data_IF_281659104307
#
_entry.id   IF_281659104307
#
_cell.length_a   1.000
_cell.length_b   1.000
_cell.length_c   1.000
_cell.angle_alpha   90.00
_cell.angle_beta   90.00
_cell.angle_gamma   90.00
#
_symmetry.space_group_name_H-M   'P 1'
#
loop_
_entity.id
_entity.type
_entity.pdbx_description
1 polymer ?
#
# COMPACT_ATOMS: atom_id res chain seq x y z
N UNK A 1 4.95 30.49 -23.50
CA UNK A 1 6.01 30.21 -22.74
C UNK A 1 5.58 28.78 -21.88
N UNK A 2 4.36 28.80 -21.26
CA UNK A 2 4.39 27.33 -20.85
C UNK A 2 4.29 26.24 -22.03
N UNK A 3 4.25 26.79 -23.12
CA UNK A 3 4.00 25.61 -24.32
C UNK A 3 5.47 24.65 -24.69
N UNK A 4 6.50 25.43 -24.13
CA UNK A 4 7.62 24.72 -24.09
C UNK A 4 7.82 23.96 -22.94
N UNK A 5 6.66 23.60 -22.16
CA UNK A 5 7.17 22.21 -21.33
C UNK A 5 6.19 21.43 -22.11
N UNK A 6 5.66 21.50 -22.98
CA UNK A 6 5.04 19.92 -24.08
C UNK A 6 6.19 18.79 -24.26
N UNK A 7 5.95 17.73 -23.74
CA UNK A 7 6.90 16.72 -23.91
C UNK A 7 6.21 16.14 -25.66
N UNK A 8 7.68 16.36 -26.17
CA UNK A 8 7.62 15.47 -27.50
C UNK A 8 7.20 14.30 -27.66
N UNK A 9 6.32 13.61 -28.40
CA UNK A 9 6.16 12.35 -28.77
C UNK A 9 7.63 11.52 -29.01
N UNK A 10 8.28 12.12 -30.21
CA UNK A 10 9.50 11.75 -29.98
C UNK A 10 10.36 11.42 -28.84
N UNK A 11 10.51 11.72 -28.29
CA UNK A 11 11.60 11.54 -26.60
C UNK A 11 10.21 10.66 -25.91
N UNK A 12 9.28 10.78 -26.14
CA UNK A 12 8.01 9.57 -25.37
C UNK A 12 8.60 7.91 -26.03
N UNK A 13 8.71 8.40 -27.31
CA UNK A 13 9.16 7.05 -28.47
C UNK A 13 11.12 6.58 -28.23
N UNK A 14 11.58 7.58 -27.64
CA UNK A 14 12.89 7.21 -27.33
C UNK A 14 13.13 6.25 -25.92
N UNK A 15 12.02 6.53 -24.77
CA UNK A 15 12.08 5.98 -23.53
C UNK A 15 11.09 4.67 -23.77
N UNK A 16 9.94 4.48 -24.54
CA UNK A 16 9.57 3.24 -25.34
C UNK A 16 10.72 1.96 -25.49
N UNK A 17 11.41 2.62 -26.08
CA UNK A 17 12.55 2.18 -26.90
C UNK A 17 13.34 1.69 -25.90
N UNK A 18 14.12 1.78 -25.09
CA UNK A 18 14.61 1.94 -23.89
C UNK A 18 14.08 0.87 -22.85
N UNK A 19 12.69 1.30 -22.44
CA UNK A 19 12.21 0.17 -21.88
C UNK A 19 12.33 -1.06 -22.42
N UNK A 20 12.23 -1.36 -23.54
CA UNK A 20 11.63 -2.55 -24.55
C UNK A 20 12.61 -3.04 -25.44
N UNK A 21 14.15 -2.34 -25.21
CA UNK A 21 15.16 -3.40 -26.23
C UNK A 21 15.25 -4.68 -25.21
N UNK A 22 16.32 -5.04 -26.75
CA UNK A 22 16.02 -7.03 -26.37
C UNK A 22 17.07 -6.93 -25.07
N UNK A 23 18.03 -6.30 -24.36
CA UNK A 23 18.64 -6.85 -23.25
C UNK A 23 19.14 -5.15 -22.65
N UNK A 24 17.78 -5.42 -21.48
CA UNK A 24 17.74 -4.22 -20.35
C UNK A 24 18.14 -4.67 -19.34
N UNK A 25 19.02 -4.93 -18.53
CA UNK A 25 19.51 -5.48 -17.20
C UNK A 25 18.63 -4.82 -16.05
N UNK A 26 17.91 -3.95 -15.95
CA UNK A 26 17.43 -3.40 -15.19
C UNK A 26 15.88 -3.82 -15.32
N UNK A 27 15.13 -4.37 -16.82
CA UNK A 27 14.08 -4.50 -17.09
C UNK A 27 14.19 -6.28 -16.72
N UNK A 28 14.81 -6.97 -17.54
CA UNK A 28 15.10 -8.10 -17.90
C UNK A 28 15.61 -8.81 -16.39
N UNK A 29 15.68 -8.12 -15.34
CA UNK A 29 15.28 -8.75 -13.75
C UNK A 29 14.02 -8.69 -13.14
N UNK A 30 12.95 -7.87 -13.54
CA UNK A 30 12.16 -7.58 -13.02
C UNK A 30 11.47 -8.78 -14.05
N UNK A 31 11.12 -8.88 -15.04
CA UNK A 31 10.77 -9.78 -16.16
C UNK A 31 11.29 -11.30 -15.74
N UNK A 32 12.22 -11.80 -15.23
CA UNK A 32 12.58 -13.28 -14.46
C UNK A 32 12.01 -13.27 -13.62
N UNK A 33 11.78 -12.44 -12.32
CA UNK A 33 10.70 -12.35 -11.06
C UNK A 33 9.63 -12.92 -11.71
N UNK A 34 9.03 -12.20 -12.50
CA UNK A 34 7.57 -11.90 -13.44
C UNK A 34 7.30 -13.93 -13.49
N UNK A 35 8.08 -14.11 -14.55
CA UNK A 35 8.43 -15.25 -14.99
C UNK A 35 8.90 -16.57 -14.05
N UNK A 36 9.53 -16.59 -13.34
CA UNK A 36 9.60 -17.37 -11.82
C UNK A 36 8.25 -17.58 -11.11
N UNK A 37 7.46 -16.59 -11.46
CA UNK A 37 5.62 -16.72 -10.60
C UNK A 37 4.38 -17.31 -11.96
N UNK A 38 5.28 -17.31 -12.83
CA UNK A 38 4.84 -17.75 -14.17
C UNK A 38 3.48 -17.08 -15.04
N UNK A 39 3.79 -15.47 -14.72
CA UNK A 39 3.69 -14.58 -15.39
C UNK A 39 2.01 -13.78 -14.93
N UNK A 40 2.16 -12.28 -15.30
CA UNK A 40 1.21 -11.79 -15.29
C UNK A 40 -0.75 -12.77 -14.80
N UNK A 41 -1.27 -13.39 -15.73
CA UNK A 41 -2.27 -13.93 -15.19
C UNK A 41 -2.19 -15.02 -14.66
N UNK A 42 -1.18 -15.66 -13.84
CA UNK A 42 -1.24 -16.74 -13.08
C UNK A 42 -1.17 -16.27 -11.87
N UNK A 43 0.03 -14.67 -11.67
CA UNK A 43 0.03 -14.38 -10.65
C UNK A 43 -1.40 -13.91 -10.14
N UNK A 44 -2.24 -13.18 -10.98
CA UNK A 44 -3.11 -12.44 -10.27
C UNK A 44 -4.40 -13.77 -9.79
N UNK A 45 -4.45 -14.91 -11.01
CA UNK A 45 -5.37 -15.46 -10.91
C UNK A 45 -4.86 -16.88 -9.22
N UNK A 46 -3.51 -16.91 -8.56
CA UNK A 46 -3.24 -17.32 -7.59
C UNK A 46 -3.60 -15.96 -6.16
N UNK A 47 -3.63 -14.85 -6.29
CA UNK A 47 -3.32 -14.10 -5.77
C UNK A 47 -5.28 -14.17 -4.82
N UNK A 48 -5.85 -14.06 -6.51
CA UNK A 48 -7.25 -14.09 -6.18
C UNK A 48 -7.91 -15.06 -5.77
N UNK A 49 -8.06 -16.02 -5.87
CA UNK A 49 -7.90 -17.42 -5.28
C UNK A 49 -7.65 -17.54 -3.85
N UNK A 50 -6.07 -17.60 -3.28
CA UNK A 50 -5.56 -17.25 -1.85
C UNK A 50 -5.85 -16.33 -1.15
N UNK A 51 -6.60 -15.72 -1.76
CA UNK A 51 -6.80 -14.47 -0.90
C UNK A 51 -8.30 -14.03 -0.25
N UNK A 52 -9.18 -15.49 -0.45
CA UNK A 52 -10.50 -15.43 -0.33
C UNK A 52 -9.92 -16.12 0.88
N UNK A 53 -11.33 -15.52 1.90
CA UNK A 53 -11.64 -15.28 3.32
C UNK A 53 -11.89 -16.76 3.46
N UNK A 54 -12.37 -17.36 3.35
CA UNK A 54 -12.73 -18.67 3.34
C UNK A 54 -10.72 -19.69 3.49
N UNK A 55 -10.43 -19.56 2.53
CA UNK A 55 -9.09 -19.75 2.47
C UNK A 55 -7.83 -19.42 3.22
N UNK A 56 -8.21 -17.89 3.43
CA UNK A 56 -7.33 -17.47 4.74
C UNK A 56 -7.99 -18.17 6.15
N UNK A 57 -9.36 -18.42 6.56
CA UNK A 57 -9.81 -18.59 7.64
C UNK A 57 -9.25 -19.82 8.03
N UNK A 58 -9.06 -21.05 6.64
CA UNK A 58 -9.08 -22.55 6.63
C UNK A 58 -7.05 -22.20 7.41
N UNK A 59 -6.58 -21.67 6.36
CA UNK A 59 -5.02 -21.47 6.80
C UNK A 59 -4.78 -21.15 8.70
N UNK A 60 -5.48 -20.09 8.46
CA UNK A 60 -5.46 -19.29 9.96
C UNK A 60 -6.28 -20.47 11.06
N UNK A 61 -7.19 -21.28 10.82
CA UNK A 61 -7.52 -22.15 11.62
C UNK A 61 -6.53 -23.32 12.41
N UNK A 62 -5.29 -23.49 11.25
CA UNK A 62 -4.47 -24.04 11.51
C UNK A 62 -3.05 -23.82 12.11
N UNK A 63 -2.95 -22.18 12.06
CA UNK A 63 -1.50 -21.36 12.26
C UNK A 63 -1.98 -20.48 14.16
N UNK A 64 -3.26 -20.59 14.02
CA UNK A 64 -3.30 -19.23 15.21
C UNK A 64 -4.90 -20.01 15.70
N UNK A 65 -5.85 -20.52 15.97
CA UNK A 65 -6.66 -21.32 15.76
C UNK A 65 -7.55 -19.96 17.21
N UNK A 66 -7.30 -19.56 18.20
CA UNK A 66 -7.54 -18.47 18.95
C UNK A 66 -8.09 -17.08 18.07
N UNK A 67 -7.56 -16.96 17.02
CA UNK A 67 -7.86 -15.53 16.29
C UNK A 67 -9.11 -15.73 15.43
N UNK A 68 -9.70 -17.46 15.13
CA UNK A 68 -10.65 -17.21 14.68
C UNK A 68 -12.07 -17.06 15.19
N UNK A 69 -11.95 -17.16 15.83
CA UNK A 69 -12.68 -17.12 17.26
C UNK A 69 -13.36 -15.50 17.78
N UNK A 70 -12.40 -14.94 17.10
CA UNK A 70 -12.22 -12.89 17.68
C UNK A 70 -12.80 -12.57 16.19
N UNK A 71 -12.14 -13.14 15.12
CA UNK A 71 -13.17 -12.70 13.69
C UNK A 71 -14.40 -13.34 13.25
N UNK A 72 -14.73 -14.81 13.84
CA UNK A 72 -16.03 -15.08 14.37
C UNK A 72 -17.26 -14.22 15.02
N UNK A 73 -16.40 -13.18 16.10
CA UNK A 73 -17.44 -12.29 16.94
C UNK A 73 -17.07 -10.95 16.02
N UNK A 74 -16.08 -11.14 15.36
CA UNK A 74 -16.40 -9.32 13.98
C UNK A 74 -17.36 -9.96 13.18
N UNK A 75 -17.45 -10.83 12.63
CA UNK A 75 -18.36 -11.31 11.61
C UNK A 75 -19.91 -11.00 12.45
N UNK A 76 -20.18 -11.80 13.72
CA UNK A 76 -21.05 -11.14 14.51
C UNK A 76 -21.76 -9.66 14.61
N UNK A 77 -20.53 -9.20 15.34
CA UNK A 77 -21.00 -7.54 15.28
C UNK A 77 -21.38 -6.91 13.55
N UNK A 78 -20.28 -7.20 12.89
CA UNK A 78 -20.77 -6.61 11.57
C UNK A 78 -22.16 -6.80 10.85
N UNK A 79 -22.77 -8.03 11.26
CA UNK A 79 -23.59 -8.68 10.55
C UNK A 79 -25.28 -8.11 11.52
N UNK A 80 -25.24 -8.25 12.90
CA UNK A 80 -25.66 -7.53 13.86
C UNK A 80 -25.76 -5.87 13.80
N UNK A 81 -25.26 -5.30 12.59
CA UNK A 81 -25.15 -3.91 12.77
C UNK A 81 -24.88 -2.89 13.90
N UNK A 82 -23.31 -3.92 14.99
CA UNK A 82 -23.24 -2.96 15.22
C UNK A 82 -22.40 -1.69 15.90
N UNK A 83 -21.41 -1.81 14.41
CA UNK A 83 -21.22 -0.57 14.15
C UNK A 83 -21.89 0.62 14.13
N UNK A 84 -21.70 2.08 14.72
CA UNK A 84 -22.75 3.15 14.12
C UNK A 84 -22.08 3.66 12.81
N UNK A 85 -23.08 3.74 11.93
CA UNK A 85 -23.78 4.31 11.14
C UNK A 85 -23.12 6.14 11.12
N UNK A 86 -22.82 6.61 9.87
CA UNK A 86 -22.50 7.67 9.65
C UNK A 86 -23.66 8.67 9.47
N UNK A 87 -24.37 8.94 9.16
CA UNK A 87 -25.67 9.40 10.01
C UNK A 87 -26.04 9.05 11.52
N UNK A 88 -25.94 8.01 12.11
CA UNK A 88 -26.35 8.31 13.55
C UNK A 88 -24.92 8.72 14.23
N UNK A 89 -23.76 8.88 13.56
CA UNK A 89 -22.45 9.32 13.90
C UNK A 89 -22.48 10.73 14.05
N UNK A 90 -23.15 11.46 12.68
CA UNK A 90 -23.55 12.83 12.97
C UNK A 90 -24.76 13.22 13.82
N UNK A 91 -25.39 12.52 13.69
CA UNK A 91 -26.37 12.87 14.45
C UNK A 91 -26.32 12.93 16.58
N UNK A 92 -25.11 11.82 16.74
CA UNK A 92 -24.66 11.95 17.90
C UNK A 92 -23.64 13.29 18.16
N UNK A 93 -22.95 13.65 17.36
CA UNK A 93 -21.79 14.47 17.68
C UNK A 93 -22.71 16.09 17.33
N UNK A 94 -24.05 16.24 16.72
CA UNK A 94 -24.60 16.99 16.59
C UNK A 94 -24.17 18.34 15.36
N UNK A 95 -23.62 17.28 14.64
CA UNK A 95 -22.83 17.70 13.15
C UNK A 95 -23.93 18.77 12.57
N UNK A 96 -23.29 20.36 12.18
CA UNK A 96 -24.68 20.69 11.29
C UNK A 96 -24.65 20.33 9.95
N UNK A 97 -25.77 20.07 9.47
CA UNK A 97 -25.96 19.50 8.03
C UNK A 97 -25.25 19.89 6.73
N UNK A 98 -24.33 21.57 6.81
CA UNK A 98 -23.20 21.25 6.10
C UNK A 98 -21.96 21.27 6.28
N UNK A 99 -21.50 20.41 7.43
CA UNK A 99 -20.26 20.63 8.10
C UNK A 99 -19.35 19.37 7.12
N UNK A 100 -20.19 18.42 6.52
CA UNK A 100 -19.19 17.29 5.97
C UNK A 100 -19.60 17.59 4.66
N UNK A 101 -18.10 17.63 3.75
CA UNK A 101 -18.73 18.36 2.19
C UNK A 101 -18.55 17.12 1.66
N UNK A 102 -19.91 16.41 0.91
CA UNK A 102 -19.53 15.16 0.52
C UNK A 102 -18.67 14.89 -0.80
N UNK A 103 -18.67 15.71 -1.29
CA UNK A 103 -17.74 16.24 -2.74
C UNK A 103 -16.51 15.32 -2.58
N UNK A 104 -15.97 15.76 -1.18
CA UNK A 104 -14.17 15.02 -1.02
C UNK A 104 -14.79 13.52 -0.25
N UNK A 105 -13.82 12.56 -0.95
CA UNK A 105 -13.92 11.02 -0.14
C UNK A 105 -12.89 11.02 1.00
N UNK A 106 -13.35 11.99 2.03
CA UNK A 106 -12.28 11.57 3.12
C UNK A 106 -12.67 10.01 3.54
N UNK A 107 -11.50 9.21 3.92
CA UNK A 107 -11.25 8.10 4.34
C UNK A 107 -10.67 8.19 6.26
N UNK A 108 -11.00 7.88 7.17
CA UNK A 108 -10.48 7.88 7.88
C UNK A 108 -9.61 6.43 8.19
N UNK A 109 -8.21 6.80 8.69
CA UNK A 109 -6.97 5.71 8.33
C UNK A 109 -6.13 5.77 9.61
N UNK A 110 -6.22 4.39 10.10
CA UNK A 110 -5.10 4.12 10.88
C UNK A 110 -3.75 4.01 10.67
N UNK A 111 -2.57 4.93 10.71
CA UNK A 111 -1.37 4.85 9.87
C UNK A 111 -0.18 3.90 10.49
N UNK A 112 -0.57 3.34 11.66
CA UNK A 112 0.15 2.23 11.94
C UNK A 112 -0.68 1.00 12.70
N UNK A 113 -0.70 -0.26 12.20
CA UNK A 113 -1.49 -1.16 12.88
C UNK A 113 0.04 -2.20 12.95
N UNK A 114 -0.19 -2.79 14.23
CA UNK A 114 1.12 -3.46 14.27
C UNK A 114 0.35 -5.03 14.50
N UNK A 115 -0.71 -5.07 15.11
CA UNK A 115 -0.93 -6.43 15.75
C UNK A 115 -2.81 -7.00 15.69
N UNK A 116 -2.82 -7.93 15.32
CA UNK A 116 -4.37 -8.19 14.67
C UNK A 116 -5.13 -7.82 15.73
N UNK A 117 -4.65 -8.16 17.20
CA UNK A 117 -5.68 -7.83 18.73
C UNK A 117 -5.79 -6.95 18.49
N UNK A 118 -5.10 -5.70 18.40
CA UNK A 118 -5.33 -4.42 18.42
C UNK A 118 -6.49 -3.79 17.00
N UNK A 119 -6.48 -4.33 16.43
CA UNK A 119 -7.90 -4.14 15.60
C UNK A 119 -8.80 -4.02 15.92
N UNK A 120 -8.79 -6.25 17.28
CA UNK A 120 -10.23 -6.17 17.69
C UNK A 120 -10.74 -5.60 18.80
N UNK A 121 -9.26 -4.82 19.87
CA UNK A 121 -9.98 -3.60 20.63
C UNK A 121 -9.95 -2.58 20.08
N UNK A 122 -9.74 -2.07 18.93
CA UNK A 122 -10.08 -1.19 17.94
C UNK A 122 -11.72 -1.45 17.81
N UNK A 123 -12.05 -1.98 17.41
CA UNK A 123 -13.32 -2.84 16.93
C UNK A 123 -14.45 -2.53 18.43
N UNK A 124 -13.59 -3.72 19.35
CA UNK A 124 -14.82 -3.21 20.61
C UNK A 124 -14.69 -1.52 20.88
N UNK A 125 -14.30 -1.18 21.02
CA UNK A 125 -13.55 0.83 21.31
C UNK A 125 -14.77 1.26 20.54
N UNK A 126 -15.05 1.04 19.15
CA UNK A 126 -15.70 1.91 18.12
C UNK A 126 -17.43 1.43 18.52
N UNK A 127 -17.71 0.26 19.17
CA UNK A 127 -19.08 -0.07 19.32
C UNK A 127 -19.68 0.37 20.78
N UNK A 128 -18.84 0.34 21.46
CA UNK A 128 -18.69 0.61 23.18
C UNK A 128 -18.84 2.32 22.94
N UNK A 129 -18.33 2.65 22.02
CA UNK A 129 -18.45 4.47 22.66
C UNK A 129 -18.74 5.09 21.34
N UNK A 130 -19.40 4.21 20.56
CA UNK A 130 -20.42 4.95 19.22
C UNK A 130 -19.23 5.54 18.26
N UNK A 131 -18.11 4.95 17.74
CA UNK A 131 -17.12 5.90 17.69
C UNK A 131 -17.38 4.99 15.77
N UNK A 132 -16.48 5.92 14.74
CA UNK A 132 -17.14 5.71 13.51
C UNK A 132 -15.60 4.29 13.58
N UNK A 133 -15.62 3.24 13.20
CA UNK A 133 -14.50 1.93 12.87
C UNK A 133 -13.48 2.66 11.67
N UNK A 134 -12.19 2.77 11.53
CA UNK A 134 -11.74 3.27 10.35
C UNK A 134 -11.86 2.26 8.93
N UNK A 135 -11.64 2.58 8.41
CA UNK A 135 -12.00 2.24 6.56
C UNK A 135 -10.82 2.26 6.06
N UNK A 136 -9.70 2.29 6.50
CA UNK A 136 -8.44 2.35 5.79
C UNK A 136 -7.00 1.89 6.99
N UNK A 137 -6.27 1.09 6.71
CA UNK A 137 -5.08 0.85 7.55
C UNK A 137 -3.85 0.90 6.97
N UNK A 138 -3.08 1.41 7.82
CA UNK A 138 -1.36 1.50 7.25
C UNK A 138 -0.56 -0.01 8.04
N UNK A 139 -0.10 -1.09 7.62
CA UNK A 139 0.56 -1.96 8.46
C UNK A 139 2.23 -1.91 8.14
N UNK A 140 2.47 -1.60 9.59
CA UNK A 140 4.02 -1.49 9.49
C UNK A 140 4.56 -2.29 10.88
N UNK A 141 5.03 -3.38 10.15
CA UNK A 141 5.51 -4.79 10.90
C UNK A 141 6.14 -5.93 10.22
N UNK A 142 7.29 -6.38 10.46
CA UNK A 142 7.83 -7.08 9.38
C UNK A 142 7.13 -8.73 9.10
N UNK A 143 6.83 -8.67 7.69
CA UNK A 143 5.87 -9.56 7.22
C UNK A 143 6.03 -10.77 7.15
N UNK A 144 7.11 -11.21 7.57
CA UNK A 144 7.81 -12.70 8.39
C UNK A 144 7.41 -12.79 9.54
N UNK A 145 7.34 -11.97 10.03
CA UNK A 145 6.89 -12.25 11.83
C UNK A 145 5.37 -12.29 11.51
N UNK A 146 4.51 -11.23 11.35
CA UNK A 146 3.11 -11.56 10.95
C UNK A 146 2.81 -12.97 10.44
N UNK A 147 3.34 -13.10 9.11
CA UNK A 147 2.96 -14.57 8.29
C UNK A 147 3.60 -15.45 9.58
N UNK A 148 4.79 -15.83 10.20
CA UNK A 148 5.00 -16.63 11.69
C UNK A 148 3.77 -17.01 12.66
N UNK A 149 3.50 -15.81 13.13
CA UNK A 149 2.55 -15.64 13.91
C UNK A 149 1.46 -15.85 14.16
N UNK A 150 0.88 -15.55 12.65
CA UNK A 150 -0.63 -16.08 12.23
C UNK A 150 -1.26 -14.54 11.77
N UNK A 151 -0.95 -13.84 12.39
CA UNK A 151 -1.25 -12.26 12.62
C UNK A 151 -1.82 -11.60 11.11
N UNK A 152 -1.05 -12.05 10.09
CA UNK A 152 -0.84 -11.48 8.59
C UNK A 152 -2.67 -12.37 8.11
N UNK A 153 -2.50 -13.21 8.28
CA UNK A 153 -3.94 -13.97 8.28
C UNK A 153 -4.92 -13.25 8.78
N UNK A 154 -5.25 -13.45 10.09
CA UNK A 154 -5.82 -12.54 10.84
C UNK A 154 -6.47 -11.51 10.67
N UNK A 155 -5.64 -10.45 10.27
CA UNK A 155 -5.62 -9.10 9.73
C UNK A 155 -5.90 -8.81 8.31
N UNK A 156 -5.94 -9.99 7.39
CA UNK A 156 -6.14 -9.56 6.25
C UNK A 156 -7.65 -9.84 6.32
N UNK A 157 -8.00 -11.30 6.94
CA UNK A 157 -9.51 -11.91 7.24
C UNK A 157 -10.37 -10.51 7.80
N UNK A 158 -9.47 -9.62 8.39
CA UNK A 158 -10.43 -8.85 9.76
C UNK A 158 -10.97 -7.90 8.16
N UNK A 159 -10.05 -7.15 7.69
CA UNK A 159 -10.07 -6.20 6.49
C UNK A 159 -11.06 -6.29 5.42
N UNK A 160 -11.04 -8.27 5.03
CA UNK A 160 -11.91 -8.19 4.07
C UNK A 160 -13.41 -8.78 4.72
N UNK A 161 -13.75 -9.17 6.60
CA UNK A 161 -15.04 -9.06 7.30
C UNK A 161 -15.69 -7.27 7.05
N UNK A 162 -14.68 -6.51 7.51
CA UNK A 162 -14.83 -4.97 7.72
C UNK A 162 -15.35 -3.92 6.59
N UNK A 163 -14.58 -4.96 5.26
CA UNK A 163 -14.88 -4.00 3.99
C UNK A 163 -13.68 -3.05 3.98
N UNK A 164 -12.89 -3.16 4.67
CA UNK A 164 -11.64 -1.68 4.89
C UNK A 164 -10.66 -2.25 4.27
N UNK A 165 -9.74 -1.22 3.46
CA UNK A 165 -8.74 -1.23 2.65
C UNK A 165 -7.36 -1.22 3.52
N UNK A 166 -6.14 -1.85 3.19
CA UNK A 166 -4.94 -1.93 3.73
C UNK A 166 -3.31 -2.25 3.01
N UNK A 167 -2.58 -1.24 3.59
CA UNK A 167 -1.52 -1.50 3.34
C UNK A 167 -0.24 -2.07 3.41
N UNK A 168 0.37 -3.15 3.46
CA UNK A 168 1.60 -3.87 4.37
C UNK A 168 2.68 -3.09 3.78
N UNK A 169 3.38 -2.70 4.69
CA UNK A 169 5.33 -2.92 4.57
C UNK A 169 5.72 -3.84 4.44
N UNK A 170 6.36 -3.87 3.62
CA UNK A 170 7.51 -4.82 3.04
C UNK A 170 8.71 -5.34 3.91
N UNK A 171 9.28 -6.40 4.21
CA UNK A 171 10.56 -6.09 4.70
C UNK A 171 11.71 -5.93 4.07
N UNK A 172 12.02 -5.96 2.91
CA UNK A 172 12.86 -5.56 1.58
C UNK A 172 12.97 -4.10 1.60
N UNK A 173 12.54 -3.13 2.00
CA UNK A 173 12.45 -1.96 2.02
C UNK A 173 13.78 -0.76 2.07
N UNK A 174 14.78 -1.98 2.56
CA UNK A 174 16.22 -0.97 2.45
C UNK A 174 16.35 -0.16 4.03
N UNK A 175 15.80 -0.37 5.06
CA UNK A 175 15.81 0.05 6.68
C UNK A 175 16.14 -1.17 7.09
N UNK A 176 15.65 -2.40 6.93
CA UNK A 176 15.78 -3.15 7.87
C UNK A 176 16.97 -3.97 8.39
N UNK A 177 18.13 -2.79 7.97
CA UNK A 177 19.53 -3.04 8.39
C UNK A 177 20.44 -3.09 7.43
N UNK A 178 19.71 -3.31 6.01
CA UNK A 178 20.23 -3.85 4.83
C UNK A 178 21.16 -2.20 4.51
N UNK A 179 20.59 -1.28 4.47
CA UNK A 179 21.64 0.01 3.91
C UNK A 179 22.56 0.09 5.15
N UNK A 180 23.34 -0.07 4.88
CA UNK A 180 24.94 0.23 6.03
C UNK A 180 25.45 2.11 5.89
N UNK A 181 24.70 2.74 5.38
CA UNK A 181 24.85 3.83 5.68
C UNK A 181 23.91 4.25 6.39
N UNK A 182 22.56 3.92 6.95
CA UNK A 182 21.77 4.45 8.22
C UNK A 182 22.52 3.63 9.46
N UNK A 183 23.25 3.61 9.47
CA UNK A 183 24.09 3.23 10.90
C UNK A 183 23.95 4.46 11.94
N UNK A 184 23.32 5.39 11.60
CA UNK A 184 24.14 6.31 12.52
C UNK A 184 25.24 7.26 12.56
N UNK A 185 26.15 7.93 13.24
CA UNK A 185 27.09 8.99 13.05
C UNK A 185 28.43 8.01 13.05
N UNK A 186 28.40 6.79 13.12
CA UNK A 186 29.77 5.74 13.03
C UNK A 186 29.74 5.47 11.99
N UNK A 187 29.04 5.57 10.91
CA UNK A 187 29.06 5.65 9.28
C UNK A 187 29.56 6.77 8.23
N UNK A 188 30.45 6.51 7.16
CA UNK A 188 31.32 7.58 6.97
C UNK A 188 30.42 9.03 6.36
N UNK A 189 29.22 8.81 6.06
CA UNK A 189 28.04 9.66 5.81
C UNK A 189 26.66 9.59 6.76
N UNK A 190 26.76 9.53 7.80
CA UNK A 190 25.49 8.34 8.93
C UNK A 190 24.67 9.39 9.03
N UNK A 191 24.10 10.38 8.00
CA UNK A 191 23.20 10.97 8.22
C UNK A 191 22.59 11.81 6.34
N UNK A 192 23.51 11.97 5.87
CA UNK A 192 23.27 12.00 4.37
C UNK A 192 22.78 11.69 3.41
N UNK A 193 23.39 10.32 3.08
CA UNK A 193 23.27 9.34 2.60
C UNK A 193 21.49 9.04 2.18
N UNK A 194 20.62 9.38 3.23
CA UNK A 194 18.72 9.17 3.00
C UNK A 194 18.64 7.78 3.10
N UNK A 195 17.11 7.36 3.14
CA UNK A 195 16.87 6.34 3.16
C UNK A 195 16.58 4.94 2.23
N UNK A 196 17.49 5.27 1.61
CA UNK A 196 17.65 4.64 0.29
C UNK A 196 17.41 3.33 0.18
N UNK A 197 18.27 2.25 -0.41
CA UNK A 197 18.58 1.02 -0.41
C UNK A 197 19.70 0.81 -1.37
N UNK A 198 20.10 -0.70 -1.12
CA UNK A 198 21.20 -1.11 -1.85
C UNK A 198 20.63 -1.74 -2.81
N UNK A 199 21.30 -1.35 -4.66
CA UNK A 199 20.69 -1.73 -5.99
C UNK A 199 19.99 -3.27 -6.64
N UNK A 200 20.18 -4.25 -5.26
CA UNK A 200 19.92 -5.68 -5.71
C UNK A 200 17.85 -5.57 -4.74
N UNK A 201 17.76 -4.64 -4.00
CA UNK A 201 16.29 -4.18 -3.05
C UNK A 201 15.31 -4.24 -3.43
N UNK A 202 15.52 -3.60 -4.64
CA UNK A 202 14.11 -3.01 -5.71
C UNK A 202 13.92 -4.56 -6.39
N UNK A 203 14.57 -5.45 -6.30
CA UNK A 203 14.35 -6.70 -7.15
C UNK A 203 14.04 -7.67 -6.18
N UNK A 204 14.40 -7.98 -4.65
CA UNK A 204 14.03 -8.23 -3.48
C UNK A 204 12.80 -8.29 -3.18
N UNK A 205 12.69 -6.77 -3.44
CA UNK A 205 11.19 -6.47 -3.01
C UNK A 205 10.08 -6.92 -4.01
N UNK A 206 10.20 -6.83 -4.77
CA UNK A 206 9.65 -7.41 -6.03
C UNK A 206 9.17 -8.69 -5.65
N UNK A 207 10.03 -10.05 -5.37
CA UNK A 207 10.14 -11.15 -5.06
C UNK A 207 9.59 -11.27 -4.12
N UNK A 208 9.20 -10.27 -2.69
CA UNK A 208 8.80 -10.42 -1.89
C UNK A 208 7.44 -10.32 -2.02
N UNK A 209 6.88 -9.16 -2.82
CA UNK A 209 6.16 -8.55 -3.33
C UNK A 209 5.20 -9.48 -3.83
N UNK A 210 5.69 -10.29 -4.55
CA UNK A 210 4.81 -11.76 -5.40
C UNK A 210 4.73 -12.63 -4.73
N UNK A 211 5.55 -12.96 -3.55
CA UNK A 211 5.51 -14.40 -2.70
C UNK A 211 4.15 -13.59 -1.80
N UNK A 212 4.05 -12.23 -1.09
CA UNK A 212 2.71 -12.54 -0.26
C UNK A 212 1.47 -12.24 -1.11
N UNK A 213 1.46 -11.52 -2.43
CA UNK A 213 0.46 -11.85 -3.90
C UNK A 213 -0.45 -12.60 -3.68
N UNK A 214 0.45 -13.57 -4.21
CA UNK A 214 0.19 -14.84 -4.65
C UNK A 214 -0.36 -15.92 -3.53
N UNK A 215 0.37 -15.90 -2.06
CA UNK A 215 -0.23 -16.78 -1.30
C UNK A 215 -1.13 -16.04 -0.31
N UNK A 216 -1.50 -14.83 -0.32
CA UNK A 216 -1.97 -14.49 0.86
C UNK A 216 -3.35 -13.39 0.14
N UNK A 217 -2.87 -12.67 -0.98
CA UNK A 217 -3.54 -11.88 -1.86
C UNK A 217 -3.66 -10.58 -1.52
N UNK A 218 -2.27 -9.86 -0.47
CA UNK A 218 -1.74 -8.80 -0.27
C UNK A 218 -1.94 -7.87 -1.38
N UNK A 219 -2.63 -6.80 -1.76
CA UNK A 219 -3.02 -6.22 -2.93
C UNK A 219 -2.02 -4.93 -2.96
N UNK A 220 -2.26 -3.86 -1.60
CA UNK A 220 -1.54 -2.38 -1.53
C UNK A 220 0.07 -2.62 -0.93
N UNK A 221 0.78 -2.27 -1.33
CA UNK A 221 2.35 -2.26 -0.43
C UNK A 221 2.81 -0.53 -0.42
N UNK A 222 3.24 -0.79 0.56
CA UNK A 222 3.71 0.82 1.15
C UNK A 222 5.46 0.66 0.68
N UNK A 223 5.18 2.26 -0.04
CA UNK A 223 6.45 2.40 -0.88
C UNK A 223 7.30 3.81 0.30
N UNK A 224 8.39 3.59 0.42
CA UNK A 224 9.81 4.80 0.61
C UNK A 224 10.62 5.53 -0.32
N UNK A 225 10.92 4.54 -1.48
CA UNK A 225 11.96 4.85 -2.65
C UNK A 225 11.50 4.79 -3.67
N UNK A 226 12.25 5.65 -4.86
CA UNK A 226 12.02 5.95 -5.87
C UNK A 226 12.12 5.04 -6.78
N UNK A 227 12.90 3.97 -6.45
CA UNK A 227 12.96 2.08 -7.11
C UNK A 227 11.92 1.27 -7.25
N UNK A 228 11.66 1.26 -6.15
CA UNK A 228 9.91 0.31 -5.46
C UNK A 228 8.60 0.73 -6.14
N UNK A 229 9.08 2.29 -6.11
CA UNK A 229 7.30 3.20 -6.42
C UNK A 229 7.70 2.57 -8.46
N UNK A 230 9.04 3.15 -8.78
CA UNK A 230 9.15 2.88 -10.20
C UNK A 230 8.80 1.72 -10.44
N UNK A 231 8.82 0.50 -10.01
CA UNK A 231 8.86 -0.94 -10.21
C UNK A 231 7.57 -1.11 -9.76
N UNK A 232 6.89 -0.75 -8.79
CA UNK A 232 5.31 -1.11 -8.97
C UNK A 232 4.79 -0.62 -10.34
N UNK A 233 4.75 0.64 -10.80
CA UNK A 233 4.46 1.08 -11.83
C UNK A 233 4.54 0.22 -13.32
N UNK A 234 5.78 -0.74 -13.23
CA UNK A 234 6.31 -1.44 -14.08
C UNK A 234 5.53 -2.63 -13.99
N UNK A 235 5.41 -3.27 -13.11
CA UNK A 235 4.24 -4.49 -12.72
C UNK A 235 2.91 -4.17 -12.98
N UNK A 236 2.15 -3.47 -12.79
CA UNK A 236 1.12 -2.84 -13.17
C UNK A 236 0.93 -2.83 -14.19
N UNK A 237 2.05 -2.22 -15.44
CA UNK A 237 2.04 -1.95 -17.05
C UNK A 237 2.21 -3.18 -17.32
N UNK A 238 2.81 -4.36 -17.10
CA UNK A 238 3.10 -5.62 -17.23
C UNK A 238 1.95 -6.79 -16.95
N UNK A 239 0.27 -6.15 -16.31
CA UNK A 239 -0.52 -6.47 -16.15
C UNK A 239 -0.57 -7.55 -14.42
N UNK A 240 0.09 -7.31 -13.68
CA UNK A 240 -0.07 -7.66 -12.08
C UNK A 240 -1.37 -6.69 -11.60
N UNK A 241 -1.84 -7.27 -10.45
CA UNK A 241 -3.17 -6.25 -9.68
C UNK A 241 -2.56 -6.01 -8.50
N UNK A 242 -1.56 -5.36 -8.75
CA UNK A 242 -0.90 -4.47 -7.60
C UNK A 242 -1.37 -2.79 -7.26
N UNK A 243 -0.93 -2.66 -6.56
CA UNK A 243 -1.82 -1.36 -5.78
C UNK A 243 -0.35 -0.94 -4.91
N UNK A 244 -0.67 0.67 -4.46
CA UNK A 244 0.78 0.85 -3.63
C UNK A 244 0.39 1.92 -3.05
N UNK A 245 1.05 2.60 -1.87
CA UNK A 245 0.78 3.98 -1.33
C UNK A 245 1.92 4.39 -1.53
N UNK A 246 2.22 5.57 -1.11
CA UNK A 246 3.96 6.16 -0.77
C UNK A 246 3.63 6.79 0.41
N UNK A 247 4.37 6.58 0.81
CA UNK A 247 4.82 6.58 2.79
C UNK A 247 5.19 8.40 2.68
N UNK A 248 4.95 8.64 4.06
CA UNK A 248 5.54 10.27 4.69
C UNK A 248 7.01 10.55 4.32
N UNK A 249 7.92 9.29 3.94
CA UNK A 249 9.30 8.96 4.52
C UNK A 249 9.67 9.22 2.49
N UNK A 250 8.96 9.24 1.77
CA UNK A 250 8.92 9.71 0.50
C UNK A 250 9.46 11.07 -0.06
N UNK A 251 8.82 11.87 0.98
CA UNK A 251 9.15 13.40 1.08
C UNK A 251 7.99 14.15 -0.15
N UNK A 252 6.96 13.59 -0.40
CA UNK A 252 6.12 14.14 -1.56
C UNK A 252 5.96 16.08 -0.48
N UNK A 253 6.63 17.10 -1.27
CA UNK A 253 6.52 17.92 0.47
C UNK A 253 6.30 18.97 -0.73
N UNK A 254 5.73 19.59 -1.66
CA UNK A 254 5.22 20.68 -2.18
C UNK A 254 4.86 20.16 -3.74
N UNK A 255 3.66 21.23 -4.31
CA UNK A 255 3.04 20.79 -5.48
C UNK A 255 4.01 20.50 -6.76
N UNK A 256 5.36 21.06 -6.86
CA UNK A 256 5.69 19.99 -7.86
C UNK A 256 6.29 18.87 -7.55
N UNK A 257 6.78 18.21 -6.54
CA UNK A 257 7.19 17.19 -6.24
C UNK A 257 5.65 16.12 -6.62
N UNK A 258 5.15 16.59 -5.72
CA UNK A 258 3.27 15.71 -5.94
C UNK A 258 2.76 15.53 -7.49
N UNK A 259 2.93 16.74 -8.27
CA UNK A 259 3.47 16.47 -9.79
C UNK A 259 3.93 15.83 -10.12
N UNK A 260 5.27 15.97 -10.51
CA UNK A 260 6.18 14.58 -10.18
C UNK A 260 5.44 13.31 -10.02
N UNK A 261 4.73 13.02 -8.78
CA UNK A 261 4.44 11.29 -8.57
C UNK A 261 3.16 11.66 -9.69
N UNK A 262 2.08 12.59 -9.71
CA UNK A 262 1.57 12.22 -10.41
C UNK A 262 1.44 11.96 -11.71
N UNK A 263 1.87 12.80 -12.10
CA UNK A 263 2.85 12.51 -13.77
C UNK A 263 2.89 11.14 -14.21
N UNK A 264 4.26 11.03 -13.53
CA UNK A 264 4.77 9.31 -13.31
C UNK A 264 3.57 8.13 -13.37
N UNK A 265 3.00 8.34 -12.73
CA UNK A 265 1.66 8.01 -12.19
C UNK A 265 0.94 7.40 -13.60
N UNK A 266 0.88 8.60 -14.33
CA UNK A 266 0.21 8.60 -15.29
C UNK A 266 0.73 8.14 -16.63
N UNK A 267 1.78 8.53 -16.93
CA UNK A 267 2.88 8.01 -18.01
C UNK A 267 2.60 6.55 -18.10
N UNK A 268 2.71 5.41 -16.79
CA UNK A 268 2.50 4.64 -16.74
C UNK A 268 1.31 3.53 -16.24
N UNK A 269 0.41 4.71 -16.42
CA UNK A 269 -1.23 3.95 -16.65
C UNK A 269 -1.81 2.85 -17.89
N UNK A 270 -2.36 2.19 -17.23
CA UNK A 270 -2.95 1.02 -17.97
C UNK A 270 -4.33 1.56 -19.20
N UNK A 271 -4.40 0.86 -20.25
CA UNK A 271 -5.05 1.50 -21.39
C UNK A 271 -6.76 1.82 -21.18
N UNK A 272 -7.06 1.70 -20.04
CA UNK A 272 -8.22 2.13 -19.52
C UNK A 272 -8.05 3.16 -18.53
N UNK A 273 -6.91 3.82 -18.22
CA UNK A 273 -6.15 4.99 -17.72
C UNK A 273 -6.10 4.86 -16.23
N UNK A 274 -5.77 3.75 -15.51
CA UNK A 274 -6.18 3.48 -14.12
C UNK A 274 -4.41 3.41 -14.02
N UNK A 275 -4.13 3.56 -12.49
CA UNK A 275 -3.18 3.80 -11.90
C UNK A 275 -2.75 2.97 -10.75
N UNK A 276 -1.41 2.62 -10.19
CA UNK A 276 -1.59 1.51 -9.28
C UNK A 276 -1.36 2.25 -7.94
N UNK A 277 -0.89 3.77 -8.12
CA UNK A 277 -1.22 4.76 -7.10
C UNK A 277 -2.19 4.64 -6.00
N UNK A 278 -2.44 3.94 -5.20
CA UNK A 278 -4.19 3.95 -4.41
C UNK A 278 -3.86 5.19 -3.30
N UNK A 279 -2.63 5.99 -3.15
CA UNK A 279 -2.47 7.14 -2.45
C UNK A 279 -1.00 7.13 -1.60
N UNK A 280 -0.69 8.62 -1.35
CA UNK A 280 0.30 9.43 -0.83
C UNK A 280 0.27 9.86 -0.02
N UNK A 281 1.58 9.89 1.21
CA UNK A 281 1.09 10.95 2.04
C UNK A 281 1.96 12.02 1.73
N UNK A 282 1.51 13.47 2.14
CA UNK A 282 2.16 14.46 2.17
C UNK A 282 3.55 14.80 3.03
N UNK A 283 4.10 15.18 3.29
CA UNK A 283 5.23 15.55 4.23
C UNK A 283 5.00 15.92 5.32
N UNK A 284 5.87 16.38 6.44
CA UNK A 284 5.49 17.29 7.49
C UNK A 284 5.99 18.92 7.21
N UNK A 285 6.63 19.25 5.96
CA UNK A 285 7.00 20.59 6.04
C UNK A 285 5.98 21.27 5.17
N UNK A 286 4.55 20.42 4.15
CA UNK A 286 3.54 21.17 3.28
C UNK A 286 2.67 22.13 4.44
N UNK A 287 2.02 23.01 4.05
CA UNK A 287 1.16 23.66 4.43
C UNK A 287 -0.78 23.78 3.64
N UNK A 288 -1.41 24.40 3.90
CA UNK A 288 -2.46 24.74 3.45
C UNK A 288 -2.43 24.88 2.05
N UNK A 289 -1.45 25.33 1.43
CA UNK A 289 -1.74 25.89 -0.08
C UNK A 289 -0.81 24.76 -0.86
N UNK A 290 0.01 24.05 -0.52
CA UNK A 290 -0.02 23.28 -0.72
C UNK A 290 -0.66 21.94 -1.09
N UNK A 291 -1.51 21.98 0.73
CA UNK A 291 -3.00 20.69 0.00
C UNK A 291 -3.58 21.46 -1.14
N UNK A 292 -4.14 22.40 -0.90
CA UNK A 292 -5.09 23.39 -1.81
C UNK A 292 -5.02 23.10 -3.39
N UNK A 293 -3.27 23.14 -3.59
CA UNK A 293 -2.99 22.91 -4.72
C UNK A 293 -2.88 21.67 -5.49
N UNK A 294 -3.27 20.23 -4.21
CA UNK A 294 -2.93 18.68 -4.51
C UNK A 294 -4.11 18.14 -4.04
N UNK A 295 -4.89 18.52 -3.64
CA UNK A 295 -6.08 17.56 -2.93
C UNK A 295 -6.64 17.80 -4.02
#
# INVERSE_FOLDING_TARGET
>A
MKEKLAIDSKVLNEVNKFLTKKSNPVIDEIIKIVDKYGGPKKINDLAQKNGKIEILMEKLRHKKPEYVDQLNWLIEQRDGKKFISMEEYKNKVNAPKDMIDEGYKVTLEISSLHYFPWLISQAKQSIERGELMPGRFIRVRFMKEQEEDGDLLATISAMKILGSTWVESLDTKGTDGSNIHLGGAETITGYFGGIGQPNDYVYKWIDEYLYYYTNYGVKEVLNINGGTILASYFLYKLGIDIEFKISVFMGNDNPLNVLWTLMTAKLFSREDGTTPLVGFNLSNSVNNETISFTG
#
